data_IF_386713878033
#
_entry.id   IF_386713878033
#
_cell.length_a   1.000
_cell.length_b   1.000
_cell.length_c   1.000
_cell.angle_alpha   90.00
_cell.angle_beta   90.00
_cell.angle_gamma   90.00
#
_symmetry.space_group_name_H-M   'P 1'
#
loop_
_entity.id
_entity.type
_entity.pdbx_description
1 polymer ?
#
# COMPACT_ATOMS: atom_id res chain seq x y z
N UNK A 1 3.54 -53.45 18.92
CA UNK A 1 2.24 -53.23 19.68
C UNK A 1 1.40 -51.91 19.42
N UNK A 2 0.51 -51.24 19.40
CA UNK A 2 -0.22 -50.39 19.55
C UNK A 2 -0.33 -49.72 21.21
N UNK A 3 -0.14 -48.63 21.41
CA UNK A 3 -1.59 -47.55 21.76
C UNK A 3 -1.43 -46.22 21.63
N UNK A 4 -2.64 -45.75 20.92
CA UNK A 4 -3.16 -44.55 20.09
C UNK A 4 -3.81 -43.41 21.74
N UNK A 5 -3.10 -42.13 22.05
CA UNK A 5 -3.45 -41.36 22.69
C UNK A 5 -3.79 -40.31 21.80
N UNK A 6 -5.35 -39.97 21.15
CA UNK A 6 -5.87 -38.45 20.70
C UNK A 6 -5.90 -37.64 21.39
N UNK A 7 -5.19 -36.41 21.41
CA UNK A 7 -5.80 -35.35 22.11
C UNK A 7 -6.67 -34.04 20.83
N UNK A 8 -7.85 -34.82 21.66
CA UNK A 8 -8.79 -33.60 20.81
C UNK A 8 -8.75 -32.31 21.38
N UNK A 9 -8.14 -31.11 20.12
CA UNK A 9 -8.19 -29.93 20.97
C UNK A 9 -9.39 -29.02 20.49
N UNK A 10 -10.44 -29.22 21.66
CA UNK A 10 -11.51 -28.60 21.45
C UNK A 10 -11.48 -26.95 20.48
N UNK A 11 -11.90 -27.02 19.21
CA UNK A 11 -12.04 -25.71 18.36
C UNK A 11 -12.80 -24.82 19.35
N UNK A 12 -12.86 -23.89 19.83
CA UNK A 12 -13.47 -22.60 20.42
C UNK A 12 -13.96 -22.28 18.73
N UNK A 13 -15.31 -22.17 18.94
CA UNK A 13 -16.06 -21.89 17.89
C UNK A 13 -16.31 -20.07 18.27
N UNK A 14 -15.63 -19.54 17.61
CA UNK A 14 -15.73 -17.78 17.95
C UNK A 14 -16.51 -17.56 16.93
N UNK A 15 -17.59 -17.13 17.82
CA UNK A 15 -18.77 -16.66 17.57
C UNK A 15 -18.75 -15.73 16.71
N UNK A 16 -19.37 -14.95 15.75
CA UNK A 16 -19.47 -14.11 14.70
C UNK A 16 -19.26 -12.29 15.09
N UNK A 17 -19.78 -12.26 16.60
CA UNK A 17 -19.09 -11.47 17.45
C UNK A 17 -17.50 -10.90 17.98
N UNK A 18 -16.73 -11.78 17.39
CA UNK A 18 -15.26 -11.75 17.67
C UNK A 18 -14.58 -11.37 16.56
N UNK A 19 -15.21 -11.64 15.59
CA UNK A 19 -14.59 -10.88 13.88
C UNK A 19 -14.73 -9.40 13.95
N UNK A 20 -16.07 -9.21 14.54
CA UNK A 20 -16.13 -7.53 14.41
C UNK A 20 -15.33 -7.03 15.24
N UNK A 21 -14.71 -7.63 16.15
CA UNK A 21 -13.98 -7.15 17.35
C UNK A 21 -12.88 -6.90 17.04
N UNK A 22 -11.80 -7.75 15.79
CA UNK A 22 -11.08 -7.75 15.56
C UNK A 22 -10.38 -6.61 14.68
N UNK A 23 -11.67 -6.24 14.31
CA UNK A 23 -11.41 -4.81 13.44
C UNK A 23 -11.37 -3.84 14.27
N UNK A 24 -11.48 -3.78 15.50
CA UNK A 24 -11.73 -2.89 16.72
C UNK A 24 -10.50 -2.88 17.47
N UNK A 25 -9.97 -4.17 17.63
CA UNK A 25 -8.94 -4.41 18.61
C UNK A 25 -7.02 -3.46 18.20
N UNK A 26 -6.92 -2.73 18.47
CA UNK A 26 -5.81 -2.41 17.56
C UNK A 26 -6.33 -1.34 16.74
N UNK A 27 -6.27 0.57 16.79
CA UNK A 27 -6.43 1.45 16.59
C UNK A 27 -6.13 1.16 14.99
N UNK A 28 -6.46 0.51 13.99
CA UNK A 28 -6.62 0.39 12.70
C UNK A 28 -6.86 1.05 12.00
N UNK A 29 -6.72 2.67 12.03
CA UNK A 29 -7.07 3.64 10.91
C UNK A 29 -6.89 3.40 9.78
N UNK A 30 -8.51 2.96 8.96
CA UNK A 30 -8.84 2.03 8.25
C UNK A 30 -8.32 3.35 7.01
N UNK A 31 -7.44 2.50 6.44
CA UNK A 31 -6.06 2.90 5.34
C UNK A 31 -6.59 3.96 4.38
N UNK A 32 -6.54 5.32 5.00
CA UNK A 32 -6.32 7.36 4.30
C UNK A 32 -6.97 6.68 2.56
N UNK A 33 -5.45 6.04 1.84
CA UNK A 33 -5.56 6.12 1.04
C UNK A 33 -6.81 5.23 0.19
N UNK A 34 -7.42 4.05 0.92
CA UNK A 34 -8.29 3.32 0.61
C UNK A 34 -9.77 3.90 0.74
N UNK A 35 -10.11 4.69 1.49
CA UNK A 35 -11.04 6.03 1.82
C UNK A 35 -10.70 7.26 0.79
N UNK A 36 -9.60 7.74 0.37
CA UNK A 36 -9.57 8.45 -0.36
C UNK A 36 -10.17 8.18 -2.19
N UNK A 37 -9.39 7.23 -2.79
CA UNK A 37 -9.93 6.64 -3.83
C UNK A 37 -10.90 6.07 -3.94
N UNK A 38 -11.76 5.45 -2.98
CA UNK A 38 -13.13 4.67 -3.03
C UNK A 38 -14.03 6.20 -3.25
N UNK A 39 -13.84 7.19 -2.50
CA UNK A 39 -14.83 8.02 -1.90
C UNK A 39 -14.89 9.28 -3.53
N UNK A 40 -13.48 9.18 -3.86
CA UNK A 40 -13.52 10.18 -5.50
C UNK A 40 -14.40 9.37 -6.17
N UNK A 41 -13.95 8.00 -6.51
CA UNK A 41 -15.00 7.61 -7.06
C UNK A 41 -16.50 7.33 -7.12
N UNK A 42 -16.55 7.02 -6.08
CA UNK A 42 -18.23 7.43 -5.62
C UNK A 42 -18.81 8.59 -5.93
N UNK A 43 -17.99 10.13 -5.51
CA UNK A 43 -18.22 11.40 -6.17
C UNK A 43 -18.33 11.58 -7.55
N UNK A 44 -17.66 10.62 -8.33
CA UNK A 44 -17.41 11.23 -10.18
C UNK A 44 -18.36 10.67 -10.44
N UNK A 45 -19.06 9.51 -10.55
CA UNK A 45 -20.21 8.63 -10.37
C UNK A 45 -21.57 9.39 -9.53
N UNK A 46 -21.41 10.00 -8.70
CA UNK A 46 -22.83 10.89 -8.28
C UNK A 46 -22.77 12.05 -9.34
N UNK A 47 -21.76 12.50 -9.83
CA UNK A 47 -21.92 14.05 -10.69
C UNK A 47 -22.89 13.63 -12.44
N UNK A 48 -22.51 12.39 -12.69
CA UNK A 48 -23.06 12.05 -13.82
C UNK A 48 -24.80 11.99 -13.79
N UNK A 49 -25.01 11.69 -12.34
CA UNK A 49 -26.60 11.27 -12.21
C UNK A 49 -27.10 12.46 -11.98
N UNK A 50 -26.46 14.00 -11.60
CA UNK A 50 -27.28 15.21 -11.28
C UNK A 50 -27.37 15.81 -12.55
N UNK A 51 -27.06 15.24 -13.79
CA UNK A 51 -27.00 15.32 -15.51
C UNK A 51 -28.37 15.52 -15.93
N UNK A 52 -29.24 14.90 -15.34
CA UNK A 52 -30.88 14.63 -16.01
C UNK A 52 -31.57 15.59 -15.27
N UNK A 53 -31.86 16.77 -16.12
CA UNK A 53 -32.74 18.17 -15.57
C UNK A 53 -33.95 17.18 -15.74
N UNK A 54 -34.83 16.73 -14.91
CA UNK A 54 -36.26 16.04 -15.08
C UNK A 54 -37.40 17.62 -14.25
N UNK A 55 -38.26 17.88 -15.53
CA UNK A 55 -39.22 18.73 -15.55
C UNK A 55 -40.18 18.31 -14.38
N UNK A 56 -41.57 18.82 -14.41
CA UNK A 56 -41.89 19.35 -13.21
C UNK A 56 -42.88 18.34 -12.73
N UNK A 57 -43.03 17.88 -11.31
CA UNK A 57 -43.60 17.34 -10.14
C UNK A 57 -45.34 17.23 -10.34
N UNK A 58 -45.95 16.08 -10.76
CA UNK A 58 -46.97 15.51 -10.53
C UNK A 58 -46.99 14.13 -9.34
N UNK A 59 -47.61 14.87 -7.86
CA UNK A 59 -47.87 14.35 -6.87
C UNK A 59 -48.77 13.23 -6.89
N UNK A 60 -47.79 12.14 -6.53
CA UNK A 60 -48.73 10.50 -5.94
C UNK A 60 -47.57 10.59 -4.71
N UNK A 61 -48.63 9.81 -3.84
CA UNK A 61 -47.81 9.37 -2.47
C UNK A 61 -47.87 7.47 -2.98
N UNK A 62 -46.45 7.87 -2.69
CA UNK A 62 -45.61 6.35 -2.96
C UNK A 62 -45.01 6.05 -1.32
N UNK A 63 -45.65 4.72 -0.33
CA UNK A 63 -44.68 4.35 0.34
C UNK A 63 -43.69 4.35 0.55
N UNK A 64 -43.13 4.78 1.59
CA UNK A 64 -41.82 4.95 1.87
C UNK A 64 -41.15 3.11 2.65
N UNK A 65 -41.13 2.68 1.54
CA UNK A 65 -40.12 1.15 2.11
C UNK A 65 -38.90 1.27 2.33
N UNK A 66 -38.84 0.24 3.59
CA UNK A 66 -37.86 0.10 4.45
C UNK A 66 -36.04 0.18 3.72
N UNK A 67 -35.24 0.86 4.23
CA UNK A 67 -34.04 0.83 3.92
C UNK A 67 -33.58 -0.65 4.12
N UNK A 68 -33.23 -0.75 2.53
CA UNK A 68 -32.30 -2.34 3.42
C UNK A 68 -31.21 -1.91 3.56
N UNK A 69 -30.81 -2.29 4.90
CA UNK A 69 -29.78 -2.77 5.42
C UNK A 69 -28.30 -3.15 4.79
N UNK A 70 -27.68 -2.88 3.29
CA UNK A 70 -26.59 -3.31 3.25
C UNK A 70 -25.35 -4.19 3.79
N UNK A 71 -26.12 -5.20 5.06
CA UNK A 71 -24.95 -5.60 5.80
C UNK A 71 -23.18 -6.06 4.59
N UNK A 72 -22.15 -5.61 5.12
CA UNK A 72 -21.13 -6.11 4.25
C UNK A 72 -21.21 -7.51 4.54
N UNK A 73 -21.32 -8.21 3.14
CA UNK A 73 -21.04 -9.58 2.57
C UNK A 73 -20.00 -10.02 2.94
N UNK A 74 -19.22 -10.62 3.91
CA UNK A 74 -18.00 -10.80 4.33
C UNK A 74 -18.13 -12.17 3.44
N UNK A 75 -17.08 -12.50 2.37
CA UNK A 75 -16.81 -13.48 1.72
C UNK A 75 -16.37 -14.30 2.35
N UNK A 76 -16.98 -15.59 3.39
CA UNK A 76 -15.68 -16.24 4.45
C UNK A 76 -14.67 -17.20 3.63
N UNK A 77 -15.02 -17.00 2.32
CA UNK A 77 -13.96 -17.67 1.66
C UNK A 77 -12.42 -16.69 1.62
N UNK A 78 -12.76 -15.25 1.72
CA UNK A 78 -11.26 -14.51 2.00
C UNK A 78 -11.12 -14.84 3.41
N UNK A 79 -12.19 -14.70 4.94
CA UNK A 79 -11.73 -14.59 5.98
C UNK A 79 -10.72 -16.26 6.44
N UNK A 80 -10.83 -17.46 5.48
CA UNK A 80 -10.38 -18.47 5.53
C UNK A 80 -9.09 -18.48 5.25
N UNK A 81 -8.90 -17.97 3.91
CA UNK A 81 -7.64 -17.54 3.12
C UNK A 81 -6.51 -16.66 4.34
N UNK A 82 -7.58 -15.74 4.66
CA UNK A 82 -6.34 -15.21 5.74
C UNK A 82 -6.36 -16.07 7.17
N UNK A 83 -6.83 -16.30 7.47
CA UNK A 83 -6.92 -17.42 8.69
C UNK A 83 -5.74 -18.34 8.27
N UNK A 84 -5.85 -18.90 7.15
CA UNK A 84 -4.82 -20.09 6.35
C UNK A 84 -3.45 -19.38 6.52
N UNK A 85 -3.04 -18.47 5.67
CA UNK A 85 -2.12 -17.31 5.38
C UNK A 85 -0.94 -16.99 6.68
N UNK A 86 -1.96 -17.02 7.82
CA UNK A 86 -1.56 -16.95 9.34
C UNK A 86 -1.12 -17.88 9.82
N UNK A 87 -1.69 -19.42 9.90
CA UNK A 87 -0.79 -20.57 9.78
C UNK A 87 -0.20 -21.17 9.20
N UNK A 88 0.31 -20.56 7.88
CA UNK A 88 1.82 -20.74 7.30
C UNK A 88 3.20 -20.06 7.65
N UNK A 89 2.75 -18.90 8.22
CA UNK A 89 4.18 -18.34 9.08
C UNK A 89 4.27 -17.11 8.29
N UNK A 90 3.04 -16.59 7.36
CA UNK A 90 3.42 -15.62 7.03
C UNK A 90 3.42 -14.32 8.13
N UNK A 91 3.59 -13.00 7.76
CA UNK A 91 3.50 -11.79 8.78
C UNK A 91 3.37 -10.33 7.77
N UNK A 92 2.31 -10.89 6.32
CA UNK A 92 2.28 -9.69 5.67
C UNK A 92 1.11 -9.51 4.83
N UNK A 93 0.06 -9.34 5.21
CA UNK A 93 -1.35 -9.31 4.37
C UNK A 93 -1.74 -8.19 3.76
N UNK A 94 -1.92 -8.75 2.28
CA UNK A 94 -2.70 -7.33 1.68
C UNK A 94 -3.98 -7.42 1.67
N UNK A 95 -4.18 -6.30 1.73
CA UNK A 95 -5.97 -5.98 1.63
C UNK A 95 -6.13 -5.26 0.49
N UNK A 96 -7.01 -5.64 -0.24
CA UNK A 96 -7.23 -4.62 -1.35
C UNK A 96 -9.02 -4.49 -1.84
N UNK A 97 -9.01 -3.04 -2.06
CA UNK A 97 -10.04 -3.47 -3.26
C UNK A 97 -10.31 -3.01 -4.39
N UNK A 98 -11.66 -3.39 -5.50
CA UNK A 98 -11.02 -3.24 -6.64
C UNK A 98 -12.47 -2.03 -7.11
N UNK A 99 -11.92 -1.09 -8.06
CA UNK A 99 -12.78 -0.18 -8.66
C UNK A 99 -12.83 -0.45 -10.42
N UNK A 100 -14.16 0.00 -10.77
CA UNK A 100 -14.12 0.67 -11.92
C UNK A 100 -13.21 1.83 -12.13
N UNK A 101 -12.15 2.25 -13.48
CA UNK A 101 -11.58 2.68 -13.40
C UNK A 101 -11.89 4.26 -14.50
N UNK A 102 -13.38 3.79 -15.22
CA UNK A 102 -13.94 4.48 -16.25
C UNK A 102 -14.16 5.73 -16.19
N UNK A 103 -14.08 6.51 -15.08
CA UNK A 103 -14.51 8.02 -13.96
C UNK A 103 -12.82 8.09 -14.18
N UNK A 104 -11.35 7.35 -13.80
CA UNK A 104 -10.60 7.75 -13.36
C UNK A 104 -9.40 7.55 -13.80
N UNK A 105 -8.43 8.73 -14.29
CA UNK A 105 -7.39 8.33 -15.02
C UNK A 105 -6.48 8.81 -13.61
N UNK A 106 -5.19 7.67 -14.17
CA UNK A 106 -3.58 7.86 -13.50
C UNK A 106 -3.36 9.09 -12.41
N UNK A 107 -3.53 10.10 -13.47
CA UNK A 107 -2.94 11.69 -13.28
C UNK A 107 -4.06 12.04 -12.15
N UNK A 108 -5.35 11.61 -12.59
CA UNK A 108 -6.52 12.38 -11.79
C UNK A 108 -6.19 11.97 -10.60
N UNK A 109 -6.17 10.34 -10.21
CA UNK A 109 -5.52 9.60 -8.91
C UNK A 109 -4.87 10.17 -7.91
N UNK A 110 -3.24 10.54 -9.11
CA UNK A 110 -2.34 10.96 -8.01
C UNK A 110 -2.40 12.15 -7.40
N UNK A 111 -3.37 13.29 -8.08
CA UNK A 111 -3.39 14.39 -8.14
C UNK A 111 -4.75 14.71 -6.94
N UNK A 112 -5.23 13.62 -6.50
CA UNK A 112 -6.20 13.12 -5.33
C UNK A 112 -5.75 12.51 -3.91
N UNK A 113 -4.60 12.14 -4.29
CA UNK A 113 -4.02 11.26 -3.39
C UNK A 113 -2.92 11.94 -2.78
N UNK A 114 -2.58 13.15 -3.37
CA UNK A 114 -0.91 14.08 -2.81
C UNK A 114 -1.75 15.31 -2.72
N UNK A 115 -2.25 15.37 -1.23
CA UNK A 115 -2.68 17.09 -0.71
C UNK A 115 -1.72 17.86 -1.00
N UNK A 116 -1.67 18.92 -0.56
CA UNK A 116 -1.18 19.95 -0.94
C UNK A 116 -0.19 20.32 0.76
N UNK A 117 -0.91 19.78 1.82
CA UNK A 117 -0.38 19.65 2.66
C UNK A 117 0.63 18.41 3.58
N UNK A 118 0.75 17.54 2.13
CA UNK A 118 1.79 16.40 2.41
C UNK A 118 2.54 16.51 1.22
N UNK A 119 2.84 17.95 1.00
CA UNK A 119 4.17 18.33 -0.55
C UNK A 119 5.40 17.42 -0.17
N UNK A 120 5.88 17.63 1.21
CA UNK A 120 7.14 17.04 1.84
C UNK A 120 7.40 15.73 2.10
N UNK A 121 6.06 15.46 1.95
CA UNK A 121 6.36 13.41 1.64
C UNK A 121 6.49 12.60 0.82
N UNK A 122 7.75 11.93 0.20
CA UNK A 122 7.77 11.40 -1.39
C UNK A 122 6.42 10.22 -1.40
N UNK A 123 6.11 10.94 -2.79
CA UNK A 123 5.08 10.26 -3.70
C UNK A 123 5.68 9.93 -5.43
N UNK A 124 5.01 8.77 -5.85
CA UNK A 124 5.22 8.40 -7.26
C UNK A 124 4.21 8.19 -7.90
N UNK A 125 4.12 8.41 -9.37
CA UNK A 125 3.59 7.70 -10.53
C UNK A 125 4.27 7.56 -11.42
N UNK A 126 4.00 6.34 -11.65
CA UNK A 126 4.90 5.46 -12.88
C UNK A 126 4.05 4.83 -13.79
N UNK A 127 4.43 5.47 -15.03
CA UNK A 127 3.47 5.04 -16.27
C UNK A 127 4.85 4.32 -17.39
N UNK A 128 4.21 3.25 -17.62
CA UNK A 128 5.07 3.18 -18.98
C UNK A 128 4.25 3.05 -20.09
N UNK A 129 5.24 3.54 -21.16
CA UNK A 129 5.11 3.74 -22.40
C UNK A 129 5.71 2.97 -23.48
N UNK A 130 5.31 2.11 -23.81
CA UNK A 130 5.32 1.41 -24.88
C UNK A 130 5.70 1.63 -26.53
N UNK A 131 6.90 1.62 -27.02
CA UNK A 131 7.32 2.06 -28.70
C UNK A 131 6.43 3.53 -29.07
N UNK A 132 7.11 4.70 -27.66
CA UNK A 132 6.52 6.28 -28.25
C UNK A 132 4.60 6.03 -28.18
N UNK A 133 4.09 5.10 -28.61
CA UNK A 133 2.58 5.54 -28.46
C UNK A 133 1.28 4.81 -27.55
N UNK A 134 2.34 3.71 -27.44
CA UNK A 134 0.88 2.91 -26.49
C UNK A 134 1.00 3.28 -25.20
N UNK A 135 0.18 3.36 -23.90
CA UNK A 135 0.85 3.59 -23.27
C UNK A 135 0.32 2.03 -22.39
N UNK A 136 1.13 1.82 -22.14
CA UNK A 136 1.69 0.61 -20.81
C UNK A 136 0.37 -0.11 -19.63
N UNK A 137 0.13 -1.30 -19.67
CA UNK A 137 -0.82 -1.60 -19.30
C UNK A 137 -0.88 -1.23 -17.81
N UNK A 138 -0.43 -0.93 -17.04
CA UNK A 138 -0.12 -0.85 -15.59
C UNK A 138 0.29 0.46 -15.35
N UNK A 139 -0.54 1.37 -14.97
CA UNK A 139 0.07 2.28 -13.78
C UNK A 139 0.57 2.56 -12.43
N UNK A 140 0.84 2.78 -12.01
CA UNK A 140 1.36 2.21 -10.56
C UNK A 140 1.36 4.16 -9.61
N UNK A 141 0.79 4.39 -8.43
CA UNK A 141 0.69 5.11 -7.60
C UNK A 141 0.89 4.75 -6.02
N UNK A 142 1.34 6.14 -5.53
CA UNK A 142 1.29 5.91 -4.03
C UNK A 142 2.19 6.97 -3.66
N UNK A 143 1.96 7.48 -2.13
CA UNK A 143 2.18 8.52 -1.01
C UNK A 143 1.97 7.98 0.31
N UNK A 144 2.45 8.86 1.00
CA UNK A 144 2.93 9.09 2.69
C UNK A 144 3.17 7.35 2.67
N UNK A 145 4.78 7.25 2.35
CA UNK A 145 5.33 6.04 3.06
C UNK A 145 5.43 6.19 4.09
N UNK A 146 6.06 4.59 4.57
CA UNK A 146 6.01 4.17 5.67
C UNK A 146 7.59 4.65 6.40
N UNK A 147 8.54 4.25 5.58
CA UNK A 147 9.83 4.92 5.68
C UNK A 147 10.83 5.38 4.97
N UNK A 148 11.49 6.00 4.59
CA UNK A 148 12.64 6.76 3.98
C UNK A 148 13.43 6.58 4.08
N UNK A 149 14.61 6.30 3.27
CA UNK A 149 15.92 6.07 3.56
C UNK A 149 16.89 7.14 2.48
N UNK A 150 17.38 7.98 2.64
CA UNK A 150 18.02 8.98 2.02
C UNK A 150 19.44 8.79 2.55
N UNK A 151 20.27 8.70 1.89
CA UNK A 151 21.78 8.70 1.75
C UNK A 151 22.84 9.33 1.10
N UNK A 152 23.91 10.03 1.29
CA UNK A 152 24.52 11.29 0.64
C UNK A 152 25.88 10.60 1.00
N UNK A 153 27.22 10.06 0.53
CA UNK A 153 28.39 9.77 0.81
C UNK A 153 27.85 8.49 2.07
N UNK A 154 28.70 8.59 3.00
CA UNK A 154 28.27 7.53 4.09
C UNK A 154 27.26 7.92 5.21
N UNK A 155 26.76 9.32 5.07
CA UNK A 155 25.60 9.80 5.93
C UNK A 155 24.62 9.81 5.63
N UNK A 156 23.34 8.62 5.96
CA UNK A 156 22.27 7.37 5.68
C UNK A 156 21.34 8.02 6.77
N UNK A 157 20.32 9.02 6.52
CA UNK A 157 19.24 9.69 7.14
C UNK A 157 17.70 8.59 7.01
N UNK A 158 17.38 7.80 8.10
CA UNK A 158 16.43 7.02 7.89
C UNK A 158 14.86 7.67 8.78
N UNK A 159 13.57 8.05 8.28
CA UNK A 159 12.90 8.36 8.69
C UNK A 159 11.62 7.29 8.47
N UNK A 160 11.28 7.46 9.77
CA UNK A 160 10.27 6.33 10.26
C UNK A 160 8.72 7.04 9.74
N UNK A 161 8.45 7.53 9.02
CA UNK A 161 6.83 8.73 8.74
C UNK A 161 5.71 8.08 10.17
N UNK A 162 5.76 6.47 10.17
CA UNK A 162 4.43 6.56 10.96
C UNK A 162 4.75 6.82 12.17
N UNK A 163 5.85 6.81 12.90
CA UNK A 163 6.54 7.51 14.28
C UNK A 163 6.89 8.71 14.24
N UNK A 164 6.93 9.23 13.09
CA UNK A 164 7.37 10.38 13.20
C UNK A 164 9.38 10.55 13.85
N UNK A 165 9.93 9.94 13.33
CA UNK A 165 11.35 8.96 13.77
C UNK A 165 12.07 9.80 13.17
N UNK A 166 13.31 10.30 13.40
CA UNK A 166 14.29 10.51 12.22
C UNK A 166 15.85 10.10 12.96
N UNK A 167 16.44 9.51 12.14
CA UNK A 167 18.03 9.01 12.81
C UNK A 167 18.48 9.14 11.54
N UNK A 168 20.06 9.48 11.72
CA UNK A 168 20.80 9.30 11.12
C UNK A 168 21.97 8.63 11.57
N UNK A 169 22.93 7.58 10.75
CA UNK A 169 23.74 6.95 10.98
C UNK A 169 24.87 7.11 10.11
N UNK A 170 26.29 7.08 10.08
CA UNK A 170 27.23 7.01 9.59
C UNK A 170 27.62 4.86 8.98
N UNK A 171 27.45 4.66 7.79
CA UNK A 171 27.48 3.77 7.24
C UNK A 171 28.29 3.32 5.85
N UNK A 172 28.59 2.62 5.45
CA UNK A 172 29.62 1.96 4.28
C UNK A 172 28.51 1.63 3.37
N UNK A 173 27.34 0.77 3.62
CA UNK A 173 26.73 0.81 2.23
C UNK A 173 25.24 0.95 3.02
N UNK A 174 24.28 1.65 2.20
CA UNK A 174 23.07 2.22 2.65
C UNK A 174 22.32 1.01 2.12
N UNK A 175 22.13 0.52 1.27
CA UNK A 175 21.30 -0.87 0.57
C UNK A 175 20.99 -1.55 1.71
N UNK A 176 22.02 -1.91 2.65
CA UNK A 176 21.34 -2.60 4.10
C UNK A 176 20.43 -2.61 4.89
N UNK A 177 20.03 -0.87 4.55
CA UNK A 177 18.61 -0.49 5.83
C UNK A 177 17.62 -0.79 5.41
N UNK A 178 16.63 -0.68 3.95
CA UNK A 178 15.96 -1.43 3.32
C UNK A 178 16.02 -3.14 3.54
N UNK A 179 17.01 -3.55 3.67
CA UNK A 179 16.83 -4.99 3.37
C UNK A 179 17.00 -5.28 5.03
N UNK A 180 17.12 -5.02 5.96
CA UNK A 180 17.20 -4.70 7.21
C UNK A 180 15.62 -5.04 7.66
N UNK A 181 14.65 -3.70 6.98
CA UNK A 181 13.61 -3.14 7.38
C UNK A 181 12.82 -4.41 6.84
N UNK A 182 13.25 -4.76 5.62
CA UNK A 182 11.80 -6.09 4.92
C UNK A 182 12.38 -7.83 5.19
N UNK A 183 13.54 -7.08 5.75
CA UNK A 183 14.10 -9.28 5.86
C UNK A 183 13.46 -9.95 6.29
N UNK A 184 12.64 -9.52 7.89
CA UNK A 184 11.79 -10.76 8.14
C UNK A 184 10.39 -11.08 7.62
N UNK A 185 10.22 -10.29 6.29
CA UNK A 185 8.95 -10.14 5.70
C UNK A 185 8.02 -11.17 4.92
N UNK A 186 7.57 -11.89 5.73
CA UNK A 186 7.00 -13.44 4.41
C UNK A 186 5.42 -12.82 3.78
N UNK A 187 5.20 -12.21 3.28
CA UNK A 187 3.93 -11.09 2.56
C UNK A 187 3.20 -12.85 1.72
N UNK A 188 1.76 -12.95 2.14
CA UNK A 188 0.87 -13.76 2.25
C UNK A 188 0.65 -13.79 0.51
N UNK A 189 0.29 -14.77 0.08
CA UNK A 189 -0.36 -15.08 -1.34
C UNK A 189 -1.44 -15.02 -1.27
N UNK A 190 -2.16 -13.80 -2.16
CA UNK A 190 -4.11 -13.96 -1.55
C UNK A 190 -4.53 -13.89 -2.97
N UNK A 191 -5.17 -14.47 -3.48
CA UNK A 191 -6.05 -14.61 -4.79
C UNK A 191 -6.73 -13.48 -5.01
N UNK A 192 -6.69 -12.93 -6.41
CA UNK A 192 -6.90 -11.66 -6.60
C UNK A 192 -6.14 -10.68 -6.46
N UNK A 193 -5.00 -10.65 -6.09
CA UNK A 193 -4.23 -9.74 -5.99
C UNK A 193 -3.58 -9.89 -7.35
N UNK A 194 -3.08 -8.35 -8.03
CA UNK A 194 -2.26 -8.51 -9.83
C UNK A 194 -1.26 -9.22 -8.74
N UNK A 195 -0.33 -9.96 -10.24
CA UNK A 195 0.69 -10.53 -9.92
C UNK A 195 1.74 -9.35 -10.25
N UNK A 196 2.07 -8.40 -9.95
CA UNK A 196 2.73 -6.84 -10.60
C UNK A 196 3.39 -6.48 -9.17
N UNK A 197 4.35 -5.23 -9.40
CA UNK A 197 4.20 -4.23 -8.29
C UNK A 197 2.95 -4.07 -7.51
N UNK A 198 2.78 -4.00 -6.22
CA UNK A 198 1.76 -3.80 -5.52
C UNK A 198 2.06 -3.42 -3.93
N UNK A 199 3.15 -2.67 -4.02
CA UNK A 199 3.99 -2.83 -2.52
C UNK A 199 5.31 -2.99 -2.20
N UNK A 200 6.18 -1.87 -1.36
CA UNK A 200 7.85 -1.88 -1.39
C UNK A 200 8.54 -0.91 -1.47
N UNK A 201 9.63 -1.02 -1.45
CA UNK A 201 10.54 -0.31 -1.79
C UNK A 201 10.46 0.78 -3.23
N UNK A 202 9.97 2.17 -3.64
CA UNK A 202 9.96 2.92 -4.48
C UNK A 202 11.32 4.45 -4.38
N UNK A 203 11.69 4.73 -5.53
CA UNK A 203 12.34 6.22 -5.07
C UNK A 203 13.99 5.89 -6.23
N UNK A 204 15.21 6.31 -6.07
CA UNK A 204 15.72 6.59 -6.82
C UNK A 204 17.42 6.10 -6.02
N UNK A 205 18.40 5.54 -7.36
CA UNK A 205 19.61 5.28 -6.96
C UNK A 205 20.60 6.38 -7.84
N UNK A 206 21.21 7.08 -7.37
CA UNK A 206 21.93 8.44 -8.56
C UNK A 206 23.12 7.68 -8.89
N UNK A 207 23.71 8.25 -9.55
CA UNK A 207 25.03 7.03 -10.43
C UNK A 207 26.01 7.28 -9.28
N UNK A 208 26.60 8.26 -8.20
CA UNK A 208 27.20 7.99 -7.21
C UNK A 208 27.30 6.62 -6.34
N UNK A 209 25.58 5.98 -5.97
CA UNK A 209 25.35 4.99 -5.79
C UNK A 209 26.39 3.86 -6.50
N UNK A 210 26.98 4.01 -7.53
CA UNK A 210 28.25 3.13 -7.85
C UNK A 210 29.53 3.00 -6.81
N UNK A 211 29.44 4.57 -6.17
CA UNK A 211 30.99 4.33 -4.94
C UNK A 211 30.73 3.66 -3.79
N UNK A 212 29.46 3.27 -3.82
CA UNK A 212 29.23 2.10 -2.17
C UNK A 212 29.57 0.78 -2.53
N UNK A 213 29.22 0.24 -3.61
CA UNK A 213 29.52 -0.81 -4.11
C UNK A 213 30.94 -0.95 -4.79
N UNK A 214 31.94 -0.33 -5.51
CA UNK A 214 33.14 0.26 -5.88
C UNK A 214 34.38 0.77 -4.59
N UNK A 215 33.90 1.43 -3.62
CA UNK A 215 34.56 2.15 -2.48
C UNK A 215 36.02 1.78 -2.69
N UNK A 216 36.76 0.64 -2.98
CA UNK A 216 37.82 0.59 -2.82
C UNK A 216 38.52 0.95 -4.24
N UNK A 217 37.82 1.70 -5.40
CA UNK A 217 38.00 2.38 -7.08
C UNK A 217 37.89 3.29 -7.02
N UNK A 218 36.51 3.38 -6.68
CA UNK A 218 35.76 4.93 -6.55
C UNK A 218 35.34 5.54 -5.09
N UNK A 219 36.70 6.06 -4.15
CA UNK A 219 36.13 6.06 -2.93
C UNK A 219 35.63 7.73 -3.35
N UNK A 220 34.47 8.14 -2.24
CA UNK A 220 33.71 9.38 -2.31
C UNK A 220 34.78 10.78 -2.34
N UNK A 221 35.69 10.43 -1.84
CA UNK A 221 37.08 11.59 -1.57
C UNK A 221 37.60 11.89 -3.10
N UNK A 222 37.71 11.36 -3.59
CA UNK A 222 37.66 11.61 -5.36
C UNK A 222 36.87 11.94 -6.44
N UNK A 223 35.51 11.69 -5.98
CA UNK A 223 34.40 12.52 -7.02
C UNK A 223 34.58 13.57 -7.23
N UNK A 224 33.92 14.16 -8.44
CA UNK A 224 34.27 15.37 -8.65
C UNK A 224 33.15 16.60 -7.78
N UNK A 225 33.36 17.66 -7.81
CA UNK A 225 32.54 18.94 -6.83
C UNK A 225 31.08 18.58 -7.88
N UNK A 226 30.17 18.31 -6.01
CA UNK A 226 29.45 18.06 -6.42
C UNK A 226 28.50 19.44 -6.63
N UNK A 227 27.73 19.61 -7.72
CA UNK A 227 27.28 20.85 -8.11
C UNK A 227 25.70 20.90 -7.70
N UNK A 228 25.37 19.83 -8.03
CA UNK A 228 23.66 19.85 -7.52
C UNK A 228 23.02 19.17 -6.55
N UNK A 229 24.03 19.07 -5.22
CA UNK A 229 24.07 18.24 -4.06
C UNK A 229 22.54 17.62 -4.23
N UNK A 230 22.46 16.65 -4.69
CA UNK A 230 21.42 15.54 -4.55
C UNK A 230 21.69 14.26 -3.86
N UNK A 231 20.76 13.77 -2.99
CA UNK A 231 21.47 12.65 -2.22
C UNK A 231 21.38 11.38 -3.45
N UNK A 232 22.46 10.49 -3.27
CA UNK A 232 22.61 9.43 -3.60
C UNK A 232 21.72 8.63 -4.28
N UNK A 233 21.09 8.04 -3.39
CA UNK A 233 19.94 7.13 -2.62
C UNK A 233 18.90 8.11 -2.43
N UNK A 234 17.85 8.07 -2.58
CA UNK A 234 16.40 8.23 -1.98
C UNK A 234 15.43 7.10 -1.92
N UNK A 235 15.44 6.19 -1.14
CA UNK A 235 13.82 5.21 -1.19
C UNK A 235 13.14 5.24 0.01
N UNK A 236 11.36 5.26 -0.15
CA UNK A 236 10.35 5.26 -0.05
C UNK A 236 9.88 3.79 -0.08
N UNK A 237 9.30 3.50 1.04
CA UNK A 237 8.78 2.39 1.42
C UNK A 237 7.19 2.40 1.61
N UNK A 238 6.58 1.84 0.38
CA UNK A 238 5.09 2.47 0.34
C UNK A 238 4.36 0.81 0.68
N UNK A 239 3.19 0.83 1.92
CA UNK A 239 2.84 -0.55 2.25
C UNK A 239 1.05 0.46 1.04
N UNK A 240 1.01 1.09 0.84
CA UNK A 240 0.03 1.74 0.14
C UNK A 240 0.01 1.84 -1.62
N UNK A 241 -0.14 1.36 -1.90
CA UNK A 241 -0.07 1.70 -3.67
C UNK A 241 -1.13 1.25 -4.44
N UNK A 242 -1.86 2.03 -5.12
CA UNK A 242 -2.87 1.72 -6.37
C UNK A 242 -2.53 1.50 -7.52
N UNK A 243 -3.02 0.43 -8.44
CA UNK A 243 -2.81 0.21 -9.71
C UNK A 243 -3.96 -0.01 -10.35
N UNK A 244 -3.37 0.90 -12.07
CA UNK A 244 -4.59 0.98 -12.79
C UNK A 244 -4.22 -0.25 -13.89
N UNK A 245 -4.57 -0.93 -13.96
CA UNK A 245 -5.19 -1.98 -14.89
C UNK A 245 -5.52 -1.31 -16.00
N UNK A 246 -5.41 -0.74 -16.84
CA UNK A 246 -5.72 -0.09 -18.37
C UNK A 246 -6.64 -1.40 -19.00
N UNK A 247 -6.03 -2.78 -19.43
CA UNK A 247 -6.16 -3.39 -20.01
C UNK A 247 -8.22 -4.38 -20.01
N UNK A 248 -7.95 -4.18 -18.39
CA UNK A 248 -9.08 -4.83 -17.77
C UNK A 248 -10.00 -3.71 -17.01
N UNK A 249 -9.67 -2.08 -17.32
CA UNK A 249 -10.63 -0.77 -16.44
C UNK A 249 -10.84 -1.16 -14.88
N UNK A 250 -9.72 -2.00 -14.18
CA UNK A 250 -9.87 -1.95 -12.70
C UNK A 250 -8.91 -0.96 -12.34
N UNK A 251 -9.29 -0.33 -11.52
CA UNK A 251 -8.30 -0.24 -10.31
C UNK A 251 -8.28 -1.15 -9.25
N UNK A 252 -7.06 -1.78 -8.56
CA UNK A 252 -6.65 -2.14 -7.81
C UNK A 252 -6.11 -1.24 -6.59
N UNK A 253 -6.79 -0.82 -5.32
CA UNK A 253 -5.65 -0.50 -3.74
C UNK A 253 -5.60 -0.93 -3.23
N UNK A 254 -4.56 -1.77 -2.67
CA UNK A 254 -4.17 -2.19 -2.23
C UNK A 254 -2.93 -1.74 -1.12
N UNK A 255 -3.25 -2.61 0.28
CA UNK A 255 -2.73 -1.93 1.53
C UNK A 255 -1.79 -3.16 2.40
N UNK A 256 -0.60 -3.35 2.56
CA UNK A 256 -0.08 -3.79 3.08
C UNK A 256 0.34 -4.26 4.54
N UNK A 257 -0.39 -5.05 5.09
CA UNK A 257 -0.81 -4.93 6.93
C UNK A 257 0.75 -5.31 7.12
N UNK A 258 1.73 -5.05 7.86
CA UNK A 258 2.65 -5.98 8.75
C UNK A 258 2.24 -6.07 10.54
N UNK A 259 2.31 -7.21 10.65
CA UNK A 259 2.48 -7.51 12.21
C UNK A 259 2.64 -6.35 12.40
N UNK A 260 2.01 -5.69 13.90
CA UNK A 260 3.17 -4.34 14.91
C UNK A 260 4.16 -5.59 15.14
N UNK A 261 5.60 -4.29 15.26
CA UNK A 261 6.97 -4.40 15.58
C UNK A 261 6.40 -5.04 17.28
N UNK A 262 7.31 -6.32 17.57
CA UNK A 262 6.98 -7.07 18.62
C UNK A 262 7.41 -6.27 19.26
N UNK A 263 6.64 -6.69 20.44
CA UNK A 263 6.66 -5.94 22.09
C UNK A 263 7.50 -7.14 22.10
N UNK A 264 8.51 -6.97 22.92
CA UNK A 264 9.04 -8.29 23.41
C UNK A 264 8.19 -8.47 24.67
N UNK A 265 7.99 -9.71 24.79
CA UNK A 265 6.98 -10.47 25.41
C UNK A 265 8.30 -10.64 26.63
N UNK A 266 8.58 -9.37 27.43
CA UNK A 266 8.83 -9.61 28.56
C UNK A 266 8.00 -10.56 29.58
#
# INVERSE_FOLDING_TARGET
MLTSSSMLIHKPCLSNRQATSLVSVGGIKTNRVIKEVVNLNKCLSRSKNLNTIEGPKRRGSIMTRSTRNTQPVSDDSEFEAFCKSMSEGCNLYPLQTRIFSDQLTPVVAYRCLVREADDQLPSFLLESVNNGDQQGRYSFLGANPAFEVVAKGREVTILNHAAGKRETRVMDDPMLVPEDITRSWKPAKVAGVPPVFTGGWVGYAGYDTVRYVYSGKLPFESAPTDDRRLPDLNLALYHDVVVFDQATKVVHVISWLAPPAGGSRD
#
